data_IF_991671127126
#
_entry.id   IF_991671127126
#
_cell.length_a   1.000
_cell.length_b   1.000
_cell.length_c   1.000
_cell.angle_alpha   90.00
_cell.angle_beta   90.00
_cell.angle_gamma   90.00
#
_symmetry.space_group_name_H-M   'P 1'
#
loop_
_entity.id
_entity.type
_entity.pdbx_description
1 polymer ?
#
# COMPACT_ATOMS: atom_id res chain seq x y z
N UNK A 1 23.35 9.08 15.64
CA UNK A 1 22.80 7.93 15.29
C UNK A 1 21.80 8.81 14.04
N UNK A 2 22.01 8.17 12.60
CA UNK A 2 21.50 8.79 11.27
C UNK A 2 19.96 8.93 11.39
N UNK A 3 19.04 9.76 11.10
CA UNK A 3 17.44 9.89 10.81
C UNK A 3 17.56 9.85 9.64
N UNK A 4 16.37 9.31 8.82
CA UNK A 4 16.01 9.27 7.03
C UNK A 4 14.96 8.86 7.12
N UNK A 5 14.42 9.07 6.04
CA UNK A 5 12.83 8.57 5.45
C UNK A 5 13.32 7.07 5.26
N UNK A 6 12.49 6.18 5.24
CA UNK A 6 12.66 4.99 5.03
C UNK A 6 11.32 4.18 4.59
N UNK A 7 12.07 3.44 3.44
CA UNK A 7 11.39 2.31 2.89
C UNK A 7 10.77 0.71 3.76
N UNK A 8 9.58 0.64 3.82
CA UNK A 8 9.02 -0.49 4.57
C UNK A 8 8.48 -1.56 3.76
N UNK A 9 8.44 -2.49 3.53
CA UNK A 9 7.39 -3.54 3.05
C UNK A 9 6.66 -4.74 3.95
N UNK A 10 5.47 -4.57 3.66
CA UNK A 10 4.91 -6.07 4.06
C UNK A 10 4.29 -7.10 3.33
N UNK A 11 4.97 -8.11 3.50
CA UNK A 11 4.51 -8.76 2.33
C UNK A 11 4.43 -10.28 2.86
N UNK A 12 3.85 -11.50 2.11
CA UNK A 12 4.06 -12.24 2.29
C UNK A 12 2.56 -13.11 2.27
N UNK A 13 1.81 -13.97 2.67
CA UNK A 13 0.45 -14.87 2.32
C UNK A 13 -0.36 -14.41 3.66
N UNK A 14 0.16 -13.97 4.43
CA UNK A 14 -0.52 -14.26 6.00
C UNK A 14 -1.04 -12.62 6.23
N UNK A 15 -2.31 -13.01 6.68
CA UNK A 15 -2.82 -11.96 6.88
C UNK A 15 -2.13 -10.75 7.88
N UNK A 16 -2.47 -9.09 7.78
CA UNK A 16 -1.93 -7.97 8.72
C UNK A 16 -1.38 -6.89 7.60
N UNK A 17 -0.78 -7.03 6.27
CA UNK A 17 -0.45 -6.42 5.68
C UNK A 17 -0.17 -4.82 5.32
N UNK A 18 -1.68 -4.55 4.76
CA UNK A 18 -2.75 -4.03 5.05
C UNK A 18 -3.03 -3.18 6.50
N UNK A 19 -3.05 -4.26 7.35
CA UNK A 19 -3.22 -3.17 8.52
C UNK A 19 -2.27 -2.87 9.36
N UNK A 20 -1.25 -3.38 8.92
CA UNK A 20 0.02 -2.88 9.60
C UNK A 20 0.36 -1.54 8.85
N UNK A 21 0.48 -1.49 7.94
CA UNK A 21 0.49 0.03 7.58
C UNK A 21 -0.39 1.09 7.58
N UNK A 22 -2.08 0.65 7.50
CA UNK A 22 -3.02 1.28 8.46
C UNK A 22 -2.96 1.43 9.84
N UNK A 23 -1.73 0.80 10.67
CA UNK A 23 -1.70 1.60 12.12
C UNK A 23 -0.87 2.17 11.92
N UNK A 24 0.61 1.82 10.91
CA UNK A 24 1.90 3.44 10.81
C UNK A 24 0.96 4.38 10.40
N UNK A 25 -0.02 4.71 9.17
CA UNK A 25 -0.69 5.92 9.14
C UNK A 25 -1.36 5.92 10.09
N UNK A 26 -1.86 5.76 10.94
CA UNK A 26 -2.48 6.06 12.59
C UNK A 26 -2.09 6.59 13.29
N UNK A 27 -0.26 6.05 13.48
CA UNK A 27 0.78 6.45 14.27
C UNK A 27 1.21 7.43 13.99
N UNK A 28 1.42 7.76 12.57
CA UNK A 28 1.97 9.18 12.21
C UNK A 28 0.96 10.80 12.38
N UNK A 29 -0.40 10.29 11.57
CA UNK A 29 -1.49 10.70 11.95
C UNK A 29 -1.57 11.46 13.65
N UNK A 30 -0.99 10.72 14.27
CA UNK A 30 -1.15 10.50 15.66
C UNK A 30 0.10 11.37 15.93
N UNK A 31 0.85 11.62 15.43
CA UNK A 31 2.00 12.51 15.91
C UNK A 31 1.86 13.79 15.15
N UNK A 32 0.44 14.05 14.23
CA UNK A 32 0.43 15.31 13.10
C UNK A 32 1.50 15.26 11.78
N UNK A 33 1.68 14.31 11.67
CA UNK A 33 2.65 13.46 10.30
C UNK A 33 1.54 14.08 9.21
N UNK A 34 1.39 14.38 7.95
CA UNK A 34 0.49 14.16 6.31
C UNK A 34 1.09 13.00 6.22
N UNK A 35 0.22 12.35 6.05
CA UNK A 35 0.45 10.86 5.13
C UNK A 35 -0.64 10.57 4.13
N UNK A 36 -0.38 9.77 2.90
CA UNK A 36 -0.91 9.79 1.90
C UNK A 36 -1.26 8.24 1.75
N UNK A 37 -2.63 8.15 1.55
CA UNK A 37 -2.93 6.28 1.51
C UNK A 37 -3.76 6.25 0.16
N UNK A 38 -2.37 5.19 -0.51
CA UNK A 38 -3.09 4.88 -2.06
C UNK A 38 -2.90 3.43 -2.03
N UNK A 39 -4.57 2.88 -2.21
CA UNK A 39 -4.77 1.66 -2.45
C UNK A 39 -4.78 1.49 -3.88
N UNK A 40 -4.12 0.63 -4.79
CA UNK A 40 -4.07 0.20 -5.94
C UNK A 40 -5.28 -0.62 -6.27
N UNK A 41 -5.71 -1.77 -4.97
CA UNK A 41 -6.80 -2.70 -5.15
C UNK A 41 -8.01 -2.00 -4.82
N UNK A 42 -9.35 -1.93 -5.61
CA UNK A 42 -10.42 -1.75 -5.15
C UNK A 42 -10.93 -2.94 -4.47
N UNK A 43 -11.01 -3.13 -3.09
CA UNK A 43 -11.70 -3.94 -2.20
C UNK A 43 -13.18 -3.48 -2.27
N UNK A 44 -14.26 -4.56 -2.80
CA UNK A 44 -15.58 -4.23 -2.83
C UNK A 44 -16.33 -3.89 -1.26
N UNK A 45 -15.98 -3.41 0.04
CA UNK A 45 -16.28 -3.41 0.94
C UNK A 45 -16.19 -2.08 1.80
N UNK A 46 -17.36 -1.59 2.23
CA UNK A 46 -16.75 -0.07 2.94
C UNK A 46 -15.95 -0.75 4.45
N UNK A 47 -14.52 -0.11 4.29
CA UNK A 47 -13.70 -0.50 5.36
C UNK A 47 -13.77 0.47 6.62
N UNK A 48 -13.64 -0.24 7.91
CA UNK A 48 -14.07 0.23 8.77
C UNK A 48 -12.94 1.18 9.09
N UNK A 49 -11.66 1.44 9.12
CA UNK A 49 -10.37 2.35 8.86
C UNK A 49 -10.77 3.54 7.75
N UNK A 50 -12.02 3.53 6.91
CA UNK A 50 -11.75 4.80 6.06
C UNK A 50 -12.47 5.28 7.63
N UNK A 51 -13.35 5.12 7.81
CA UNK A 51 -14.64 5.68 8.64
C UNK A 51 -13.83 5.92 10.17
N UNK A 52 -12.54 5.27 10.96
CA UNK A 52 -11.63 5.75 11.90
C UNK A 52 -10.70 6.51 11.36
N UNK A 53 -10.22 6.62 10.15
CA UNK A 53 -9.55 7.56 9.45
C UNK A 53 -10.16 9.16 9.28
N UNK A 54 -11.40 9.24 9.38
CA UNK A 54 -12.31 10.60 9.15
C UNK A 54 -11.75 11.31 10.73
N UNK A 55 -11.53 10.59 11.56
CA UNK A 55 -11.29 11.52 12.57
C UNK A 55 -9.65 12.36 12.17
N UNK A 56 -9.05 11.58 11.41
CA UNK A 56 -7.42 12.22 10.77
C UNK A 56 -7.62 13.00 9.49
N UNK A 57 -9.00 13.40 9.00
CA UNK A 57 -8.64 13.85 7.86
C UNK A 57 -8.13 14.49 7.24
N UNK A 58 -7.50 15.84 8.07
CA UNK A 58 -6.68 16.66 7.97
C UNK A 58 -4.90 16.06 7.61
N UNK A 59 -4.61 15.01 8.46
CA UNK A 59 -3.39 14.40 8.44
C UNK A 59 -3.44 13.21 7.34
N UNK A 60 -4.92 12.26 6.77
CA UNK A 60 -4.89 11.09 6.22
C UNK A 60 -5.48 11.96 4.20
N UNK A 61 -4.98 11.60 4.22
CA UNK A 61 -5.42 11.61 2.19
C UNK A 61 -5.12 10.08 1.84
N UNK A 62 -7.12 9.67 2.06
CA UNK A 62 -7.06 8.08 1.76
C UNK A 62 -7.23 8.32 0.21
N UNK A 63 -6.97 7.52 -1.12
CA UNK A 63 -7.31 7.41 -2.43
C UNK A 63 -7.62 5.96 -2.32
N UNK A 64 -8.82 5.36 -2.76
CA UNK A 64 -9.30 4.18 -3.44
C UNK A 64 -9.31 4.14 -4.63
N UNK A 65 -7.96 3.43 -5.27
CA UNK A 65 -7.76 3.68 -6.77
C UNK A 65 -8.33 2.17 -6.96
N UNK A 66 -7.91 2.17 -8.72
CA UNK A 66 -7.84 0.96 -9.29
C UNK A 66 -9.50 0.37 -9.84
N UNK A 67 -9.48 -0.60 -10.30
CA UNK A 67 -11.09 -1.35 -10.43
C UNK A 67 -11.37 -2.49 -10.05
N UNK A 68 -10.25 -3.27 -9.08
CA UNK A 68 -10.90 -4.03 -8.09
C UNK A 68 -9.58 -5.67 -8.59
N UNK A 69 -10.59 -6.62 -8.23
CA UNK A 69 -9.28 -7.60 -8.36
C UNK A 69 -9.51 -7.85 -9.89
N UNK A 70 -8.27 -7.93 -10.54
CA UNK A 70 -7.69 -7.99 -11.47
C UNK A 70 -7.83 -9.40 -12.49
N UNK A 71 -8.00 -10.35 -11.71
CA UNK A 71 -8.12 -11.84 -12.00
C UNK A 71 -9.44 -12.15 -12.32
N UNK A 72 -10.70 -11.45 -11.91
CA UNK A 72 -11.86 -11.45 -12.67
C UNK A 72 -12.57 -10.54 -13.20
N UNK A 73 -11.52 -9.25 -13.75
CA UNK A 73 -11.95 -8.41 -15.29
C UNK A 73 -11.74 -9.21 -16.53
N UNK A 74 -12.83 -8.55 -17.01
CA UNK A 74 -13.04 -8.82 -18.52
C UNK A 74 -12.11 -7.77 -19.18
N UNK A 75 -11.35 -6.57 -18.70
CA UNK A 75 -10.58 -5.82 -19.65
C UNK A 75 -9.63 -5.87 -18.95
N UNK A 76 -8.42 -6.23 -19.17
CA UNK A 76 -7.14 -6.10 -18.57
C UNK A 76 -6.44 -5.24 -19.00
N UNK A 77 -6.71 -4.17 -20.40
CA UNK A 77 -6.43 -2.58 -20.80
C UNK A 77 -6.92 -1.52 -19.88
N UNK A 78 -7.94 -1.96 -19.25
CA UNK A 78 -8.83 -0.62 -18.71
C UNK A 78 -8.07 -0.70 -16.99
N UNK A 79 -7.58 -2.21 -16.66
CA UNK A 79 -7.06 -2.30 -15.57
C UNK A 79 -5.81 -1.32 -15.62
N UNK A 80 -5.22 -1.59 -16.98
CA UNK A 80 -3.27 -1.25 -16.70
C UNK A 80 -3.73 0.44 -16.62
N UNK A 81 -4.95 1.05 -17.68
CA UNK A 81 -4.70 2.21 -17.42
C UNK A 81 -5.03 3.08 -15.90
N UNK A 82 -5.91 2.26 -15.63
CA UNK A 82 -6.35 2.64 -13.98
C UNK A 82 -5.54 2.38 -12.82
N UNK A 83 -4.61 1.52 -13.01
CA UNK A 83 -2.99 1.50 -12.45
C UNK A 83 -2.53 2.25 -12.53
N UNK A 84 -2.15 2.41 -13.84
CA UNK A 84 -1.40 3.78 -14.51
C UNK A 84 -1.62 5.14 -14.16
N UNK A 85 -3.15 5.41 -13.94
CA UNK A 85 -3.48 6.64 -12.92
C UNK A 85 -3.33 6.85 -11.89
N UNK A 86 -3.39 5.63 -10.80
CA UNK A 86 -3.32 5.31 -9.48
C UNK A 86 -1.58 5.60 -9.34
N UNK A 87 -0.32 5.18 -10.18
CA UNK A 87 0.74 5.01 -10.08
C UNK A 87 1.05 6.69 -10.29
N UNK A 88 0.73 7.45 -11.44
CA UNK A 88 1.22 8.56 -11.79
C UNK A 88 0.38 9.75 -10.40
N UNK A 89 -0.69 9.11 -9.62
CA UNK A 89 -1.07 9.66 -8.08
C UNK A 89 -0.01 9.58 -7.22
N UNK A 90 1.02 8.30 -7.06
CA UNK A 90 1.68 8.01 -6.10
C UNK A 90 2.86 8.96 -6.72
N UNK A 91 3.08 9.17 -7.87
CA UNK A 91 4.86 9.73 -8.05
C UNK A 91 4.20 10.83 -7.64
N UNK A 92 3.11 11.31 -7.79
CA UNK A 92 2.53 13.15 -7.16
C UNK A 92 3.15 13.14 -5.67
N UNK A 93 2.06 12.43 -4.76
CA UNK A 93 2.26 12.39 -3.56
C UNK A 93 3.59 11.96 -3.03
N UNK A 94 4.46 10.96 -3.63
CA UNK A 94 5.97 10.64 -3.34
C UNK A 94 7.01 12.24 -3.52
N UNK A 95 6.85 12.61 -4.48
CA UNK A 95 7.74 14.16 -5.04
C UNK A 95 6.99 15.19 -4.12
N UNK A 96 5.84 15.51 -3.99
CA UNK A 96 5.31 16.67 -3.61
C UNK A 96 5.98 17.81 -2.97
N UNK A 97 6.46 16.81 -1.60
CA UNK A 97 7.32 17.64 -0.35
C UNK A 97 6.16 17.85 0.83
N UNK A 98 4.64 17.45 0.55
CA UNK A 98 3.71 17.57 0.92
C UNK A 98 3.20 16.58 2.70
N UNK A 99 4.00 15.89 2.40
CA UNK A 99 3.82 14.08 3.48
C UNK A 99 4.85 14.03 3.95
N UNK A 100 4.62 13.06 5.01
CA UNK A 100 6.00 13.02 5.96
C UNK A 100 5.56 11.21 5.35
N UNK A 101 4.70 11.18 4.88
CA UNK A 101 4.93 8.96 4.34
C UNK A 101 3.81 9.07 3.32
N UNK A 102 4.10 8.04 2.52
CA UNK A 102 3.17 7.61 1.32
C UNK A 102 3.01 6.41 1.64
N UNK A 103 1.96 5.84 1.99
CA UNK A 103 1.43 4.22 1.76
C UNK A 103 1.05 3.97 0.22
N UNK A 104 1.74 2.78 -0.19
CA UNK A 104 1.54 1.76 -1.65
C UNK A 104 0.72 0.77 -1.43
N UNK A 105 -0.48 0.40 -0.64
CA UNK A 105 -1.70 -0.51 -0.35
C UNK A 105 -1.32 -1.83 -1.62
N UNK A 106 -1.17 -2.57 -1.94
CA UNK A 106 -1.37 -3.67 -2.85
C UNK A 106 -0.98 -3.43 -3.84
N UNK A 107 0.51 -2.49 -4.13
CA UNK A 107 1.56 -2.21 -4.75
C UNK A 107 2.01 -3.85 -5.53
N UNK A 108 2.68 -4.43 -4.86
CA UNK A 108 2.96 -5.61 -5.61
C UNK A 108 2.95 -6.27 -6.80
N UNK A 109 1.13 -6.39 -6.94
CA UNK A 109 0.47 -6.96 -7.59
C UNK A 109 0.88 -5.63 -9.15
N UNK A 110 0.71 -4.57 -8.76
CA UNK A 110 1.15 -3.72 -9.95
C UNK A 110 2.47 -3.95 -10.95
N UNK A 111 3.49 -4.62 -10.47
CA UNK A 111 4.47 -5.21 -10.97
C UNK A 111 4.60 -5.99 -10.99
N UNK A 112 3.94 -7.26 -10.53
CA UNK A 112 4.00 -8.85 -10.69
C UNK A 112 3.52 -8.67 -12.44
N UNK A 113 1.92 -7.85 -12.42
CA UNK A 113 1.41 -8.40 -13.39
C UNK A 113 1.53 -7.55 -14.38
N UNK A 114 2.84 -7.06 -14.41
CA UNK A 114 3.37 -5.63 -15.49
C UNK A 114 2.16 -4.57 -16.06
N UNK A 115 1.83 -3.96 -14.79
CA UNK A 115 0.38 -2.95 -14.97
C UNK A 115 1.08 -1.64 -15.17
N UNK A 116 2.44 -1.93 -14.42
CA UNK A 116 3.06 -0.45 -14.20
C UNK A 116 4.61 -1.04 -15.31
N UNK A 117 5.65 -0.19 -15.70
CA UNK A 117 6.42 -0.67 -15.78
C UNK A 117 7.96 -0.62 -14.42
N UNK A 118 8.57 -1.53 -14.34
CA UNK A 118 9.27 -1.94 -13.12
C UNK A 118 10.35 -1.04 -12.97
N UNK A 119 10.90 -0.61 -13.81
CA UNK A 119 12.46 0.01 -13.97
C UNK A 119 11.80 1.33 -13.61
N UNK A 120 11.18 2.09 -13.96
CA UNK A 120 10.15 2.83 -13.69
C UNK A 120 9.94 3.40 -12.34
N UNK A 121 9.02 2.38 -11.60
CA UNK A 121 8.72 2.80 -10.09
C UNK A 121 9.61 2.59 -9.20
N UNK A 122 11.33 1.68 -9.43
CA UNK A 122 12.34 1.03 -8.70
C UNK A 122 13.44 2.65 -8.62
N UNK A 123 12.91 3.44 -10.16
CA UNK A 123 13.52 5.06 -9.80
C UNK A 123 12.77 5.49 -9.07
N UNK A 124 11.83 5.81 -9.48
CA UNK A 124 10.90 6.56 -8.38
C UNK A 124 11.44 6.55 -7.01
N UNK A 125 11.26 5.16 -6.44
CA UNK A 125 11.28 4.54 -5.27
C UNK A 125 12.90 5.03 -4.77
N UNK A 126 14.02 4.75 -5.39
CA UNK A 126 15.07 5.45 -5.66
C UNK A 126 15.11 6.78 -5.05
N UNK A 127 14.52 7.99 -5.97
CA UNK A 127 14.56 8.95 -6.10
C UNK A 127 13.71 9.58 -4.63
N UNK A 128 12.80 9.37 -4.36
CA UNK A 128 12.20 9.51 -3.08
C UNK A 128 13.04 10.79 -2.08
N UNK A 129 12.00 11.88 -1.80
CA UNK A 129 12.88 12.55 -0.56
C UNK A 129 13.66 11.87 0.26
N UNK A 130 14.12 12.62 0.89
CA UNK A 130 15.43 11.68 2.12
C UNK A 130 14.58 11.48 3.49
N UNK A 131 13.59 11.99 3.43
CA UNK A 131 12.98 12.01 4.94
C UNK A 131 11.96 11.57 4.72
N UNK A 132 11.26 11.54 3.73
CA UNK A 132 9.58 10.84 3.33
C UNK A 132 9.75 9.05 3.52
N UNK A 133 8.48 8.59 4.73
CA UNK A 133 8.81 7.39 4.73
C UNK A 133 7.85 6.27 3.66
N UNK A 134 7.65 5.60 2.53
CA UNK A 134 7.72 4.90 2.03
C UNK A 134 7.16 3.33 2.84
N UNK A 135 5.37 3.19 2.47
CA UNK A 135 4.96 1.84 3.20
C UNK A 135 4.50 0.94 1.84
N UNK A 136 5.32 0.45 1.77
CA UNK A 136 4.71 -0.95 0.22
C UNK A 136 3.92 -2.02 0.71
N UNK A 137 3.15 -2.32 0.61
CA UNK A 137 1.85 -3.70 1.10
C UNK A 137 1.93 -4.56 -0.50
N UNK A 138 1.55 -6.00 0.01
CA UNK A 138 1.03 -6.82 -0.99
C UNK A 138 2.02 -8.08 -1.14
N UNK A 139 1.57 -9.25 -1.84
CA UNK A 139 1.73 -10.68 -1.56
C UNK A 139 3.45 -10.53 -2.44
N UNK A 140 3.88 -11.70 -2.30
CA UNK A 140 5.83 -11.68 -3.00
C UNK A 140 6.22 -10.51 -4.22
N UNK A 141 6.32 -9.75 -2.84
CA UNK A 141 7.28 -8.55 -3.49
C UNK A 141 8.66 -9.13 -4.00
N UNK A 142 8.82 -8.45 -5.33
CA UNK A 142 9.77 -9.24 -6.43
C UNK A 142 11.60 -8.70 -5.17
N UNK A 143 12.58 -9.22 -5.84
CA UNK A 143 13.52 -9.61 -4.82
C UNK A 143 14.14 -7.88 -5.32
N UNK A 144 14.14 -7.10 -6.61
CA UNK A 144 14.47 -6.01 -6.50
C UNK A 144 13.90 -4.57 -5.57
N UNK A 145 12.49 -5.29 -5.05
CA UNK A 145 12.01 -4.21 -4.49
C UNK A 145 12.57 -4.41 -2.96
N UNK A 146 12.82 -5.95 -2.51
CA UNK A 146 13.11 -6.13 -1.39
C UNK A 146 14.75 -5.44 -0.73
N UNK A 147 15.18 -5.66 -1.94
CA UNK A 147 16.87 -5.09 -1.86
C UNK A 147 16.60 -3.87 -1.41
N UNK A 148 16.00 -2.91 -1.99
CA UNK A 148 15.30 -1.54 -2.20
C UNK A 148 15.26 -1.02 -0.92
N UNK A 149 14.47 -1.73 0.12
CA UNK A 149 14.17 -1.49 1.35
C UNK A 149 14.65 -1.39 2.92
N UNK A 150 14.21 -1.01 3.30
CA UNK A 150 15.28 -0.65 4.67
C UNK A 150 14.71 -1.62 5.69
N UNK A 151 13.64 -2.14 5.29
CA UNK A 151 12.66 -2.82 6.27
C UNK A 151 11.89 -3.52 5.57
N UNK A 152 11.98 -5.15 5.41
CA UNK A 152 10.77 -6.17 4.70
C UNK A 152 10.24 -7.17 6.23
N UNK A 153 9.24 -6.69 6.22
CA UNK A 153 8.45 -8.35 7.49
C UNK A 153 7.28 -8.89 6.08
N UNK A 154 7.64 -10.46 6.05
CA UNK A 154 6.92 -11.26 5.27
C UNK A 154 6.12 -11.81 6.64
N UNK A 155 4.63 -11.56 6.27
CA UNK A 155 3.83 -12.10 7.23
C UNK A 155 3.48 -13.88 6.65
N UNK A 156 3.64 -14.13 7.59
CA UNK A 156 3.34 -16.11 7.44
C UNK A 156 2.05 -16.20 7.83
N UNK A 157 1.42 -17.41 6.75
CA UNK A 157 -0.06 -17.84 7.70
C UNK A 157 0.07 -18.90 7.84
N UNK A 158 0.46 -18.50 9.61
CA UNK A 158 0.86 -19.85 10.96
C UNK A 158 -0.54 -21.10 10.84
N UNK A 159 -1.42 -20.19 10.84
CA UNK A 159 -2.98 -20.32 10.71
C UNK A 159 -4.24 -19.25 9.95
N UNK A 160 -5.10 -19.95 9.73
CA UNK A 160 -5.93 -18.64 9.20
C UNK A 160 -7.29 -19.63 9.16
N UNK A 161 -8.48 -18.64 10.10
CA UNK A 161 -9.65 -19.33 10.18
C UNK A 161 -10.18 -19.64 8.84
N UNK A 162 -9.98 -19.33 7.83
CA UNK A 162 -10.83 -19.81 6.26
C UNK A 162 -10.14 -21.04 6.24
N UNK A 163 -9.00 -21.35 6.68
CA UNK A 163 -8.49 -23.22 6.67
C UNK A 163 -9.84 -24.34 7.58
N UNK A 164 -10.92 -23.40 8.46
CA UNK A 164 -11.53 -24.13 8.96
C UNK A 164 -12.69 -23.91 8.36
N UNK A 165 -12.72 -23.37 7.19
CA UNK A 165 -14.32 -22.79 6.36
C UNK A 165 -14.59 -21.29 6.89
N UNK A 166 -14.31 -20.63 8.55
CA UNK A 166 -15.07 -19.23 8.65
C UNK A 166 -14.69 -18.40 7.04
N UNK A 167 -15.67 -17.78 6.70
CA UNK A 167 -15.65 -16.16 6.44
C UNK A 167 -15.45 -15.39 6.82
N UNK A 168 -14.89 -14.10 6.42
CA UNK A 168 -15.09 -13.17 6.50
C UNK A 168 -15.64 -12.18 7.50
N UNK A 169 -15.30 -11.76 8.44
CA UNK A 169 -15.64 -11.04 9.70
C UNK A 169 -16.30 -9.83 9.77
N UNK A 170 -17.28 -8.70 10.15
CA UNK A 170 -16.71 -7.45 10.13
C UNK A 170 -16.19 -6.98 11.35
N UNK A 171 -15.20 -5.86 11.56
CA UNK A 171 -14.19 -5.92 12.37
C UNK A 171 -13.01 -6.80 12.66
N UNK A 172 -12.73 -7.48 11.74
CA UNK A 172 -11.42 -8.40 11.39
C UNK A 172 -11.02 -8.46 10.36
N UNK A 173 -12.10 -9.07 9.13
CA UNK A 173 -11.55 -8.95 8.18
C UNK A 173 -11.67 -7.64 6.95
N UNK A 174 -12.93 -6.90 7.94
CA UNK A 174 -13.34 -5.58 6.92
C UNK A 174 -13.83 -4.76 8.11
#
# INVERSE_FOLDING_TARGET
>A
MKKKGLILIFTGHGKGKTTAALGMTMRAAGHGMKTCFIQFIKGSWKYGEMEALARFREEVDFHVMGRGFTWKSDDVEKDKAAAREAWEKAKEAIMSGGYNAVVLDEFTYLLRYGMIEKEEALEVLRRKPADLHICITGRDAEEELIELADLVTEMQPVKHPYRQGITAQKGVEF
#
